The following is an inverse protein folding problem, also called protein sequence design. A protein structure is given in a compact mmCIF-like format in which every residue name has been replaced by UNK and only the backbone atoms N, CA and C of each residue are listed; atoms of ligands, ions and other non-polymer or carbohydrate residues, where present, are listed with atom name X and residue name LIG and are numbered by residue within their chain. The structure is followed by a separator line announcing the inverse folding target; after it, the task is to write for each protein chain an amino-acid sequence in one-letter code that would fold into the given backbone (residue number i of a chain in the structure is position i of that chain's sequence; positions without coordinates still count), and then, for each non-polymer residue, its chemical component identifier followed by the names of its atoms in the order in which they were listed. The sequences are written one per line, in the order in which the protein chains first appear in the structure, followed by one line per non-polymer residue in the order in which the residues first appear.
data_IF_831622960503
#
_entry.id   IF_831622960503
#
_cell.length_a   1.000
_cell.length_b   1.000
_cell.length_c   1.000
_cell.angle_alpha   90.00
_cell.angle_beta   90.00
_cell.angle_gamma   90.00
#
_symmetry.space_group_name_H-M   'P 1'
#
loop_
_entity.id
_entity.type
_entity.pdbx_description
1 polymer ?
#
# COMPACT_ATOMS: atom_id res chain seq x y z
N UNK A 1 2.99 17.49 19.56
CA UNK A 1 3.13 16.25 19.23
C UNK A 1 3.17 16.01 17.67
N UNK A 2 3.24 15.82 17.32
CA UNK A 2 3.11 15.13 16.38
C UNK A 2 2.66 14.26 15.79
N UNK A 3 2.08 14.44 15.19
CA UNK A 3 1.61 13.81 14.81
C UNK A 3 2.09 12.80 14.31
N UNK A 4 1.66 11.84 14.12
CA UNK A 4 1.94 10.91 13.58
C UNK A 4 3.07 11.09 12.28
N UNK A 5 2.22 11.41 12.11
CA UNK A 5 3.03 11.44 10.63
C UNK A 5 4.24 11.27 10.50
N UNK A 6 4.58 12.12 11.76
CA UNK A 6 5.14 12.27 11.98
C UNK A 6 6.08 11.40 11.93
N UNK A 7 5.92 10.44 12.21
CA UNK A 7 6.59 9.01 12.44
C UNK A 7 7.25 8.86 11.02
N UNK A 8 6.54 9.15 10.79
CA UNK A 8 7.60 8.75 9.22
C UNK A 8 8.33 9.72 9.15
N UNK A 9 9.82 9.41 9.83
CA UNK A 9 10.63 10.77 9.50
C UNK A 9 10.86 10.84 7.88
N UNK A 10 11.70 12.09 7.86
CA UNK A 10 11.70 12.35 6.13
C UNK A 10 12.45 11.49 5.57
N UNK A 11 13.76 10.97 6.10
CA UNK A 11 14.73 10.40 5.74
C UNK A 11 13.56 8.83 5.33
N UNK A 12 12.81 8.09 6.27
CA UNK A 12 12.73 7.06 5.73
C UNK A 12 11.11 7.45 4.35
N UNK A 13 11.06 8.33 4.29
CA UNK A 13 9.87 8.71 3.23
C UNK A 13 10.28 9.32 2.53
N UNK A 14 11.46 9.74 2.15
CA UNK A 14 12.58 9.71 1.02
C UNK A 14 12.86 8.54 0.46
N UNK A 15 13.26 7.74 1.10
CA UNK A 15 13.93 6.04 0.87
C UNK A 15 12.47 5.66 -0.01
N UNK A 16 11.51 5.59 0.83
CA UNK A 16 9.97 5.06 -0.16
C UNK A 16 9.80 5.76 -1.44
N UNK A 17 9.85 6.74 -0.97
CA UNK A 17 9.26 7.44 -2.27
C UNK A 17 10.13 7.23 -3.47
N UNK A 18 11.88 7.35 -3.17
CA UNK A 18 12.92 6.85 -4.61
C UNK A 18 12.74 5.33 -4.71
N UNK A 19 12.27 4.47 -3.95
CA UNK A 19 12.25 3.49 -4.13
C UNK A 19 11.04 3.43 -5.09
N UNK A 20 9.61 3.74 -4.98
CA UNK A 20 8.92 3.39 -5.66
C UNK A 20 8.76 4.23 -6.83
N UNK A 21 9.51 5.14 -7.42
CA UNK A 21 9.59 5.83 -8.66
C UNK A 21 11.05 5.66 -8.90
N UNK A 22 12.11 5.10 -8.40
CA UNK A 22 13.18 4.92 -9.51
C UNK A 22 13.12 3.40 -9.71
N UNK A 23 12.75 2.94 -8.36
CA UNK A 23 13.46 1.01 -8.20
C UNK A 23 12.61 0.85 -9.91
N UNK A 24 11.35 0.86 -9.89
CA UNK A 24 10.75 0.29 -11.30
C UNK A 24 10.05 1.27 -12.07
N UNK A 25 10.60 1.97 -11.34
CA UNK A 25 9.80 3.30 -11.96
C UNK A 25 8.45 3.36 -12.70
N UNK A 26 7.61 2.33 -12.14
CA UNK A 26 6.55 1.57 -12.78
C UNK A 26 5.26 2.68 -11.59
N UNK A 27 4.40 3.41 -12.49
CA UNK A 27 2.87 3.31 -11.38
C UNK A 27 2.53 2.27 -11.26
N UNK A 28 1.76 2.04 -10.75
CA UNK A 28 0.92 1.03 -10.45
C UNK A 28 -0.44 1.27 -11.18
N UNK A 29 -0.56 0.19 -12.05
CA UNK A 29 -1.61 0.04 -13.31
C UNK A 29 -3.31 0.08 -12.33
N UNK A 30 -4.09 0.57 -13.16
CA UNK A 30 -5.60 0.89 -12.55
C UNK A 30 -5.86 -0.83 -12.72
N UNK A 31 -6.05 -2.00 -13.08
CA UNK A 31 -6.54 -2.90 -13.16
C UNK A 31 -5.53 -3.71 -12.57
N UNK A 32 -4.12 -3.31 -11.92
CA UNK A 32 -3.73 -4.33 -10.67
C UNK A 32 -4.82 -4.18 -9.38
N UNK A 33 -4.75 -5.50 -9.01
CA UNK A 33 -5.62 -6.08 -7.61
C UNK A 33 -4.35 -6.33 -6.58
N UNK A 34 -4.66 -6.25 -5.97
CA UNK A 34 -3.85 -6.55 -4.50
C UNK A 34 -4.32 -7.62 -3.82
N UNK A 35 -3.59 -8.27 -2.86
CA UNK A 35 -4.21 -9.02 -2.12
C UNK A 35 -2.99 -9.38 -0.69
N UNK A 36 -3.69 -9.67 0.51
CA UNK A 36 -2.61 -9.06 1.72
C UNK A 36 -2.04 -10.66 1.30
N UNK A 37 -0.61 -10.92 2.20
CA UNK A 37 0.04 -11.83 2.40
C UNK A 37 -0.61 -12.38 3.81
N UNK A 38 0.41 -13.36 4.20
CA UNK A 38 -0.26 -14.00 5.05
C UNK A 38 0.49 -13.08 6.31
N UNK A 39 1.51 -12.62 6.45
CA UNK A 39 2.16 -11.09 7.08
C UNK A 39 0.92 -10.00 7.00
N UNK A 40 0.56 -9.80 5.95
CA UNK A 40 -0.37 -8.78 5.74
C UNK A 40 -1.40 -8.94 6.92
N UNK A 41 -1.61 -9.81 6.52
CA UNK A 41 -3.15 -10.50 7.54
C UNK A 41 -3.26 -10.59 8.90
N UNK A 42 -1.80 -11.07 9.36
CA UNK A 42 -1.82 -10.81 10.72
C UNK A 42 -1.42 -9.36 11.11
N UNK A 43 -1.14 -8.77 10.32
CA UNK A 43 -0.54 -7.28 10.70
C UNK A 43 -2.06 -6.77 10.84
N UNK A 44 -2.79 -7.01 9.80
CA UNK A 44 -4.00 -6.00 9.90
C UNK A 44 -5.24 -6.12 10.64
N UNK A 45 -4.84 -7.80 11.46
CA UNK A 45 -5.61 -8.10 12.43
C UNK A 45 -4.82 -7.81 13.78
N UNK A 46 -3.91 -6.91 13.92
CA UNK A 46 -3.11 -6.79 15.02
C UNK A 46 -3.57 -5.40 15.66
N UNK A 47 -3.95 -5.36 16.84
CA UNK A 47 -4.28 -4.39 17.65
C UNK A 47 -3.78 -3.35 17.94
N UNK A 48 -1.96 -3.45 18.10
CA UNK A 48 -1.19 -2.87 18.49
C UNK A 48 -0.18 -2.95 17.61
N UNK A 49 -0.59 -2.78 15.99
CA UNK A 49 0.33 -2.49 14.90
C UNK A 49 1.16 -1.43 15.00
N UNK A 50 2.51 -1.31 14.64
CA UNK A 50 3.00 -0.29 14.59
C UNK A 50 2.99 0.03 13.18
N UNK A 51 2.08 0.35 12.32
CA UNK A 51 2.30 0.72 10.98
C UNK A 51 1.61 1.95 11.15
N UNK A 52 1.63 2.82 10.64
CA UNK A 52 1.02 4.22 10.56
C UNK A 52 -0.35 3.86 10.51
N UNK A 53 -0.96 4.90 10.55
CA UNK A 53 -2.50 4.59 10.68
C UNK A 53 -2.96 4.66 8.52
N UNK A 54 -2.49 5.50 8.24
CA UNK A 54 -2.74 5.52 6.76
C UNK A 54 -2.94 4.09 5.91
N UNK A 55 -1.75 3.74 6.74
CA UNK A 55 -0.84 2.50 5.75
C UNK A 55 -1.66 1.08 6.32
N UNK A 56 -2.07 1.19 7.57
CA UNK A 56 -3.00 0.68 8.28
C UNK A 56 -4.44 0.56 7.64
N UNK A 57 -4.83 1.33 7.51
CA UNK A 57 -5.80 1.39 6.46
C UNK A 57 -5.80 0.90 5.38
N UNK A 58 -5.62 1.51 4.89
CA UNK A 58 -4.93 0.42 3.28
C UNK A 58 -5.10 -1.18 3.45
N UNK A 59 -4.24 -1.23 4.34
CA UNK A 59 -3.61 -2.90 4.07
C UNK A 59 -5.33 -3.39 4.87
N UNK A 60 -6.15 -2.65 5.57
CA UNK A 60 -7.52 -3.27 6.17
C UNK A 60 -8.09 -3.59 4.63
N UNK A 61 -8.50 -2.37 4.22
CA UNK A 61 -9.30 -2.60 2.72
C UNK A 61 -8.77 -3.44 1.66
N UNK A 62 -7.41 -3.54 1.86
CA UNK A 62 -7.53 -4.90 0.58
C UNK A 62 -7.91 -6.02 0.73
N UNK A 63 -8.28 -6.73 -0.29
CA UNK A 63 -9.25 -7.58 -0.37
C UNK A 63 -9.06 -8.64 -1.54
N UNK A 64 -8.51 -8.27 -2.19
CA UNK A 64 -8.15 -9.56 -3.24
C UNK A 64 -9.41 -9.26 -4.45
N UNK A 65 -10.27 -7.71 -4.28
CA UNK A 65 -11.54 -7.76 -5.41
C UNK A 65 -11.31 -6.65 -6.08
N UNK A 66 -10.89 -5.63 -5.28
CA UNK A 66 -10.83 -4.32 -5.86
C UNK A 66 -9.54 -3.96 -6.05
N UNK A 67 -9.67 -3.27 -7.59
CA UNK A 67 -8.65 -2.77 -8.19
C UNK A 67 -8.11 -1.56 -7.87
N UNK A 68 -7.05 -0.93 -8.29
CA UNK A 68 -6.04 0.11 -7.97
C UNK A 68 -7.00 0.90 -8.15
N UNK A 69 -7.26 1.09 -9.45
CA UNK A 69 -8.90 1.94 -10.34
C UNK A 69 -9.57 1.96 -9.30
N UNK A 70 -9.47 0.80 -8.34
CA UNK A 70 -11.32 1.37 -7.76
C UNK A 70 -10.79 2.27 -6.37
N UNK A 71 -9.75 2.02 -6.31
CA UNK A 71 -9.00 2.31 -4.75
C UNK A 71 -9.08 4.41 -5.34
N UNK A 72 -8.42 4.50 -6.13
CA UNK A 72 -8.07 5.52 -6.97
C UNK A 72 -9.70 6.69 -6.43
N UNK A 73 -10.43 5.78 -7.20
CA UNK A 73 -12.13 6.14 -7.29
C UNK A 73 -12.81 5.92 -6.02
N UNK A 74 -12.82 5.90 -5.18
CA UNK A 74 -13.41 5.60 -4.01
C UNK A 74 -12.69 6.05 -3.61
N UNK A 75 -11.20 7.04 -3.12
CA UNK A 75 -10.38 7.30 -1.71
C UNK A 75 -9.88 8.34 -2.82
N UNK A 76 -10.59 9.40 -3.06
CA UNK A 76 -10.25 10.59 -3.85
C UNK A 76 -9.23 11.76 -3.26
N UNK A 77 -9.68 11.55 -1.59
CA UNK A 77 -8.79 12.64 -1.00
C UNK A 77 -8.14 11.62 -0.05
N UNK A 78 -7.28 10.60 -0.43
CA UNK A 78 -5.80 9.64 0.20
C UNK A 78 -4.96 10.49 -0.70
N UNK A 79 -3.71 10.96 0.21
CA UNK A 79 -2.84 11.60 -0.41
C UNK A 79 -1.78 10.67 -1.12
N UNK A 80 -1.28 10.58 -1.95
CA UNK A 80 -0.11 9.31 -2.12
C UNK A 80 -0.17 8.53 -2.29
N UNK A 81 -1.61 7.99 -2.31
CA UNK A 81 -1.96 6.73 -2.76
C UNK A 81 -1.34 5.16 -3.44
N UNK A 82 -1.32 5.87 -4.68
CA UNK A 82 0.36 5.01 -5.05
C UNK A 82 1.55 4.49 -3.77
N UNK A 83 1.75 5.75 -3.56
CA UNK A 83 3.07 5.35 -2.82
C UNK A 83 2.89 4.77 -1.83
N UNK A 84 1.51 4.52 -0.84
CA UNK A 84 1.51 3.93 0.28
C UNK A 84 1.09 2.39 0.15
N UNK A 85 0.30 2.52 -1.66
CA UNK A 85 0.16 1.06 -1.63
C UNK A 85 1.51 0.18 -1.50
N UNK A 86 2.42 0.79 -2.86
CA UNK A 86 3.92 0.25 -2.66
C UNK A 86 4.74 0.34 -1.78
N UNK A 87 4.66 1.00 -1.23
CA UNK A 87 5.37 0.83 0.02
C UNK A 87 4.86 -0.52 0.99
N UNK A 88 3.23 -0.48 1.34
CA UNK A 88 2.76 -2.02 2.07
C UNK A 88 3.85 -3.16 0.85
N UNK A 89 3.39 -2.96 -0.32
CA UNK A 89 3.88 -4.25 -1.35
C UNK A 89 5.43 -4.36 -0.93
N UNK A 90 6.19 -3.11 -0.64
CA UNK A 90 7.95 -3.64 -0.66
C UNK A 90 7.77 -4.36 0.79
N UNK A 91 7.22 -3.29 1.93
CA UNK A 91 6.83 -4.28 3.02
C UNK A 91 6.48 -5.86 3.29
N UNK A 92 6.30 -6.13 2.46
CA UNK A 92 5.70 -7.99 2.06
C UNK A 92 4.19 -7.58 2.69
N UNK A 93 3.62 -6.68 2.87
CA UNK A 93 2.18 -7.10 3.28
C UNK A 93 0.95 -7.52 2.69
N UNK A 94 1.28 -7.08 1.24
CA UNK A 94 0.23 -7.07 0.03
C UNK A 94 1.05 -7.41 -1.21
N UNK A 95 0.51 -8.32 -2.07
CA UNK A 95 0.96 -8.66 -3.25
C UNK A 95 0.01 -8.30 -4.55
N UNK A 96 0.66 -8.11 -5.47
CA UNK A 96 -0.35 -8.01 -6.81
C UNK A 96 -0.70 -9.66 -7.17
N UNK A 97 -1.86 -9.61 -6.97
CA UNK A 97 -2.65 -10.92 -7.97
C UNK A 97 -2.26 -11.49 -8.83
N UNK A 98 -1.59 -12.39 -9.90
CA UNK A 98 -1.19 -12.13 -11.00
C UNK A 98 -2.31 -12.17 -11.97
N UNK A 99 -1.79 -11.54 -13.26
CA UNK A 99 -2.72 -11.57 -13.98
C UNK A 99 -2.90 -12.98 -15.19
N UNK A 100 -4.22 -13.18 -14.93
CA UNK A 100 -4.56 -14.49 -15.34
C UNK A 100 -4.30 -14.27 -16.80
N UNK A 101 -4.11 -14.86 -17.44
CA UNK A 101 -3.73 -15.11 -18.93
C UNK A 101 -4.22 -16.01 -19.19
N UNK A 102 -5.92 -15.69 -19.61
CA UNK A 102 -6.42 -16.87 -19.62
C UNK A 102 -6.51 -17.25 -20.64
N UNK A 103 -6.03 -18.28 -20.91
CA UNK A 103 -5.50 -18.77 -21.74
C UNK A 103 -6.03 -19.79 -22.24
#
# INVERSE_FOLDING_TARGET
MTPMNEYIDPAFRQRILRMAIGADGAALRDEEIFIKTRIGRIEAAEPNSSLPRRLRTLLILVDGRRSMGDFRRGLTRFRNLDECFDMLRKMGYIESLPMRLDI
#
